data_IF_995259681700
#
_entry.id   IF_995259681700
#
_cell.length_a   1.000
_cell.length_b   1.000
_cell.length_c   1.000
_cell.angle_alpha   90.00
_cell.angle_beta   90.00
_cell.angle_gamma   90.00
#
_symmetry.space_group_name_H-M   'P 1'
#
loop_
_entity.id
_entity.type
_entity.pdbx_description
1 polymer ?
#
# COMPACT_ATOMS: atom_id res chain seq x y z
N UNK A 1 7.81 -7.76 -11.24
CA UNK A 1 7.38 -6.66 -11.08
C UNK A 1 5.89 -6.89 -11.26
N UNK A 2 5.29 -6.59 -10.24
CA UNK A 2 3.82 -7.18 -9.97
C UNK A 2 2.33 -6.46 -10.03
N UNK A 3 3.20 -4.80 -9.53
CA UNK A 3 2.41 -3.73 -9.54
C UNK A 3 3.50 -2.68 -9.26
N UNK A 4 3.25 -1.77 -11.05
CA UNK A 4 4.01 -1.12 -11.76
C UNK A 4 3.21 0.26 -11.78
N UNK A 5 2.57 0.89 -10.41
CA UNK A 5 1.92 2.06 -10.84
C UNK A 5 2.27 3.06 -9.90
N UNK A 6 1.79 4.25 -10.14
CA UNK A 6 2.30 5.49 -9.68
C UNK A 6 1.65 5.45 -7.84
N UNK A 7 0.74 5.54 -7.81
CA UNK A 7 0.18 4.97 -6.38
C UNK A 7 0.49 3.80 -5.88
N UNK A 8 1.14 2.94 -6.45
CA UNK A 8 1.26 1.57 -5.82
C UNK A 8 2.95 1.23 -5.81
N UNK A 9 3.47 1.61 -7.00
CA UNK A 9 4.94 1.49 -7.50
C UNK A 9 5.61 2.79 -7.15
N UNK A 10 5.46 3.18 -5.92
CA UNK A 10 6.09 4.77 -5.96
C UNK A 10 8.05 4.34 -6.33
N UNK A 11 7.97 6.14 -7.29
CA UNK A 11 9.27 6.00 -7.17
C UNK A 11 10.14 6.14 -6.18
N UNK A 12 10.18 6.31 -5.02
CA UNK A 12 10.80 6.09 -3.96
C UNK A 12 10.91 5.20 -3.28
N UNK A 13 10.03 3.85 -3.45
CA UNK A 13 9.99 3.28 -2.44
C UNK A 13 9.53 1.82 -2.92
N UNK A 14 8.68 1.92 -4.04
CA UNK A 14 7.80 0.82 -3.96
C UNK A 14 7.19 -0.48 -5.28
N UNK A 15 8.30 -0.73 -5.87
CA UNK A 15 8.23 -1.79 -6.32
C UNK A 15 8.20 -2.77 -5.47
N UNK A 16 6.84 -4.01 -5.08
CA UNK A 16 6.69 -4.84 -4.71
C UNK A 16 7.37 -6.12 -5.32
N UNK A 17 8.15 -6.50 -4.56
CA UNK A 17 8.81 -7.49 -5.13
C UNK A 17 7.73 -8.90 -4.75
N UNK A 18 8.19 -9.77 -6.33
CA UNK A 18 6.96 -10.55 -6.90
C UNK A 18 7.44 -12.03 -5.41
N UNK A 19 6.10 -12.46 -4.95
CA UNK A 19 7.05 -13.11 -4.05
C UNK A 19 6.99 -12.32 -2.56
N UNK A 20 6.81 -11.46 -2.37
CA UNK A 20 7.04 -10.18 -1.34
C UNK A 20 5.97 -10.59 -0.57
N UNK A 21 5.94 -9.38 1.05
CA UNK A 21 5.24 -9.67 1.72
C UNK A 21 5.12 -7.88 2.08
N UNK A 22 4.15 -7.36 1.90
CA UNK A 22 3.67 -6.26 2.31
C UNK A 22 2.70 -5.91 3.18
N UNK A 23 3.17 -5.00 4.44
CA UNK A 23 2.51 -4.58 5.11
C UNK A 23 1.65 -3.45 4.68
N UNK A 24 0.03 -2.90 4.76
CA UNK A 24 -0.55 -1.41 4.58
C UNK A 24 -1.14 -1.23 5.99
N UNK A 25 -0.66 -0.04 6.20
CA UNK A 25 -0.80 0.59 7.36
C UNK A 25 -1.63 1.56 7.23
N UNK A 26 -2.77 2.28 8.25
CA UNK A 26 -3.87 3.37 8.16
C UNK A 26 -4.51 2.82 9.04
N UNK A 27 -5.27 4.09 9.12
CA UNK A 27 -6.40 4.48 10.18
C UNK A 27 -7.69 4.14 9.34
N UNK A 28 -8.79 4.11 9.93
CA UNK A 28 -10.65 4.30 9.06
C UNK A 28 -10.09 5.82 8.22
N UNK A 29 -10.79 5.46 6.71
CA UNK A 29 -10.99 6.39 6.25
C UNK A 29 -9.92 7.32 5.12
N UNK A 30 -8.83 6.16 5.43
CA UNK A 30 -8.01 6.80 4.81
C UNK A 30 -7.45 5.53 3.44
N UNK A 31 -8.44 5.41 2.85
CA UNK A 31 -8.92 4.90 1.21
C UNK A 31 -7.99 3.32 1.02
N UNK A 32 -7.67 2.14 2.69
CA UNK A 32 -7.52 1.24 1.82
C UNK A 32 -8.00 0.29 1.11
N UNK A 33 -9.28 0.35 0.91
CA UNK A 33 -10.21 -0.11 0.58
C UNK A 33 -9.99 0.17 -0.68
N UNK A 34 -9.92 1.24 -1.13
CA UNK A 34 -10.12 1.97 -3.25
C UNK A 34 -8.65 1.51 -3.32
N UNK A 35 -7.54 1.21 -2.61
CA UNK A 35 -6.48 1.00 -2.86
C UNK A 35 -6.46 -0.37 -3.55
N UNK A 36 -6.61 -1.41 -2.58
CA UNK A 36 -7.11 -2.62 -2.52
C UNK A 36 -7.44 -3.08 -3.72
N UNK A 37 -8.78 -2.67 -3.97
CA UNK A 37 -9.55 -2.62 -5.60
C UNK A 37 -8.80 -2.26 -6.64
N UNK A 38 -8.11 -0.99 -6.43
CA UNK A 38 -7.08 -0.78 -7.57
C UNK A 38 -5.77 -1.87 -8.00
N UNK A 39 -5.47 -2.52 -6.62
CA UNK A 39 -4.79 -3.16 -7.26
C UNK A 39 -5.36 -4.52 -7.86
N UNK A 40 -6.22 -4.93 -6.76
CA UNK A 40 -6.80 -6.32 -7.66
C UNK A 40 -6.87 -6.51 -9.59
N UNK A 41 -7.62 -5.05 -9.47
CA UNK A 41 -8.21 -4.61 -10.90
C UNK A 41 -6.82 -4.92 -12.04
N UNK A 42 -5.54 -4.02 -11.26
CA UNK A 42 -4.51 -3.56 -12.49
C UNK A 42 -3.84 -5.00 -12.41
N UNK A 43 -3.60 -5.91 -10.89
CA UNK A 43 -3.49 -7.48 -11.61
C UNK A 43 -4.19 -8.37 -12.79
N UNK A 44 -5.73 -7.91 -12.25
CA UNK A 44 -6.65 -8.98 -13.45
C UNK A 44 -6.29 -8.27 -14.77
N UNK A 45 -6.28 -6.75 -14.56
CA UNK A 45 -6.68 -6.41 -16.18
C UNK A 45 -4.76 -6.22 -17.10
N UNK A 46 -3.90 -5.68 -16.26
CA UNK A 46 -2.83 -5.34 -16.98
C UNK A 46 -1.85 -6.41 -17.20
N UNK A 47 -2.27 -7.67 -16.17
CA UNK A 47 -0.90 -9.03 -15.68
C UNK A 47 -1.67 -9.96 -16.16
N UNK A 48 -3.10 -10.20 -15.85
CA UNK A 48 -3.56 -11.04 -16.19
C UNK A 48 -3.52 -12.01 -15.16
N UNK A 49 -3.08 -12.07 -13.53
CA UNK A 49 -3.06 -12.95 -13.13
C UNK A 49 -4.28 -13.05 -12.07
N UNK A 50 -4.12 -13.67 -10.92
CA UNK A 50 -5.49 -14.38 -9.85
C UNK A 50 -4.88 -13.11 -8.88
N UNK A 51 -6.46 -12.67 -7.99
CA UNK A 51 -6.40 -12.14 -6.51
C UNK A 51 -7.37 -13.32 -6.15
N UNK A 52 -6.71 -13.32 -4.08
CA UNK A 52 -7.14 -14.00 -3.25
C UNK A 52 -7.14 -13.03 -2.28
N UNK A 53 -8.69 -12.67 -2.09
CA UNK A 53 -9.05 -11.66 -1.13
C UNK A 53 -9.47 -12.43 0.29
N UNK A 54 -8.89 -12.28 1.21
CA UNK A 54 -9.20 -12.75 2.94
C UNK A 54 -9.64 -11.98 4.17
N UNK A 55 -10.92 -11.91 3.93
CA UNK A 55 -11.54 -11.01 5.08
C UNK A 55 -11.33 -11.62 6.48
N UNK A 56 -10.21 -11.92 7.62
CA UNK A 56 -10.06 -11.68 8.84
C UNK A 56 -10.23 -10.56 10.08
N UNK A 57 -11.83 -11.65 10.29
CA UNK A 57 -12.79 -11.11 11.50
C UNK A 57 -12.76 -9.27 11.57
N UNK A 58 -13.16 -9.20 10.41
CA UNK A 58 -13.53 -7.77 9.97
C UNK A 58 -15.59 -7.56 9.90
N UNK A 59 -15.83 -6.16 9.68
CA UNK A 59 -17.07 -6.51 9.70
C UNK A 59 -18.18 -6.96 8.50
N UNK A 60 -19.11 -7.70 8.63
CA UNK A 60 -19.64 -8.48 7.65
C UNK A 60 -20.21 -7.67 6.66
N UNK A 61 -20.55 -6.59 6.94
CA UNK A 61 -21.17 -4.98 6.20
C UNK A 61 -19.82 -4.84 5.13
N UNK A 62 -18.81 -4.68 5.61
CA UNK A 62 -17.61 -3.98 4.84
C UNK A 62 -17.37 -5.24 3.59
N UNK A 63 -16.90 -6.49 3.79
CA UNK A 63 -17.18 -7.96 3.15
C UNK A 63 -18.24 -7.89 2.17
N UNK A 64 -19.34 -7.64 2.41
CA UNK A 64 -20.58 -7.57 1.36
C UNK A 64 -19.90 -6.38 0.25
N UNK A 65 -19.75 -5.21 1.05
CA UNK A 65 -19.84 -4.00 -0.12
C UNK A 65 -18.52 -4.17 -0.75
N UNK A 66 -17.45 -4.72 -0.39
CA UNK A 66 -16.36 -4.85 -1.14
C UNK A 66 -16.53 -5.89 -2.52
N UNK A 67 -17.26 -7.14 -1.80
CA UNK A 67 -18.06 -8.15 -3.25
C UNK A 67 -18.74 -7.64 -4.40
N UNK A 68 -19.78 -6.35 -3.83
CA UNK A 68 -20.61 -5.81 -4.83
C UNK A 68 -19.99 -4.98 -5.49
N UNK A 69 -18.63 -4.24 -4.77
CA UNK A 69 -17.76 -3.70 -5.64
C UNK A 69 -16.77 -3.78 -6.64
N UNK A 70 -16.50 -4.96 -6.39
CA UNK A 70 -15.82 -6.16 -7.11
C UNK A 70 -16.54 -6.53 -8.68
N UNK A 71 -17.92 -6.53 -8.05
CA UNK A 71 -18.57 -7.07 -8.88
C UNK A 71 -18.91 -5.82 -10.30
N UNK A 72 -19.30 -4.72 -9.37
CA UNK A 72 -19.47 -3.32 -10.67
C UNK A 72 -18.46 -3.02 -11.25
N UNK A 73 -17.67 -3.38 -10.46
CA UNK A 73 -15.54 -3.17 -11.35
C UNK A 73 -15.25 -4.32 -12.13
N UNK A 74 -16.00 -5.23 -12.80
CA UNK A 74 -15.79 -6.30 -13.34
C UNK A 74 -14.54 -7.11 -13.34
N UNK A 75 -14.00 -7.27 -11.93
CA UNK A 75 -12.35 -8.16 -11.55
C UNK A 75 -13.11 -9.04 -11.10
N UNK A 76 -14.15 -9.44 -10.03
CA UNK A 76 -14.90 -10.43 -9.16
C UNK A 76 -13.97 -11.86 -10.84
N UNK A 77 -14.60 -11.96 -11.36
CA UNK A 77 -14.13 -13.33 -12.18
C UNK A 77 -12.63 -13.70 -12.40
N UNK A 78 -11.80 -13.00 -11.83
CA UNK A 78 -9.97 -13.62 -11.79
C UNK A 78 -9.77 -12.97 -10.01
N UNK A 79 -11.13 -13.01 -9.26
CA UNK A 79 -10.72 -12.92 -7.67
C UNK A 79 -11.60 -13.79 -6.74
N UNK A 80 -10.79 -14.67 -5.92
CA UNK A 80 -11.41 -15.25 -5.63
C UNK A 80 -11.79 -15.09 -3.76
N UNK A 81 -12.58 -14.53 -3.29
CA UNK A 81 -12.83 -13.83 -1.90
C UNK A 81 -13.80 -15.08 -0.80
N UNK A 82 -12.29 -15.03 -0.22
CA UNK A 82 -13.04 -15.73 1.40
C UNK A 82 -13.04 -15.05 2.97
N UNK A 83 -14.25 -15.13 3.93
CA UNK A 83 -14.53 -14.40 4.89
C UNK A 83 -15.00 -15.36 5.65
N UNK A 84 -13.98 -14.85 6.58
CA UNK A 84 -14.31 -15.69 8.47
C UNK A 84 -14.36 -13.93 9.20
N UNK A 85 -15.62 -14.12 9.31
CA UNK A 85 -16.21 -12.35 9.98
C UNK A 85 -15.74 -12.54 10.91
N UNK A 86 -16.41 -10.68 11.70
CA UNK A 86 -15.93 -10.76 13.26
C UNK A 86 -16.76 -11.60 14.35
N UNK A 87 -18.07 -11.96 13.43
CA UNK A 87 -19.41 -12.71 14.16
C UNK A 87 -18.94 -14.63 13.95
N UNK A 88 -18.04 -14.84 13.54
CA UNK A 88 -17.51 -15.85 13.15
C UNK A 88 -16.68 -16.47 14.89
N UNK A 89 -17.04 -17.94 15.11
CA UNK A 89 -16.23 -18.56 16.33
C UNK A 89 -14.89 -18.20 15.95
N UNK A 90 -13.85 -17.96 16.95
CA UNK A 90 -12.47 -17.41 16.74
C UNK A 90 -11.61 -18.82 16.21
N UNK A 91 -11.68 -19.97 16.05
CA UNK A 91 -11.19 -20.72 15.12
C UNK A 91 -11.79 -20.96 13.87
N UNK A 92 -12.84 -20.52 13.40
CA UNK A 92 -12.66 -19.74 11.75
C UNK A 92 -12.20 -18.80 11.53
N UNK A 93 -12.39 -18.05 12.82
CA UNK A 93 -11.49 -16.64 12.08
C UNK A 93 -10.07 -17.02 11.95
N UNK A 94 -9.28 -17.90 12.50
CA UNK A 94 -7.86 -18.34 12.83
C UNK A 94 -7.50 -18.86 11.60
N UNK A 95 -8.53 -19.80 11.13
CA UNK A 95 -8.56 -20.29 10.07
C UNK A 95 -8.50 -19.86 8.45
N UNK A 96 -9.38 -19.05 8.68
CA UNK A 96 -10.00 -18.35 7.18
C UNK A 96 -8.39 -17.74 6.28
N UNK A 97 -7.53 -17.36 7.31
CA UNK A 97 -6.34 -17.12 6.37
C UNK A 97 -5.50 -17.75 6.16
N UNK A 98 -5.50 -19.15 7.10
CA UNK A 98 -4.96 -20.57 5.96
C UNK A 98 -5.36 -20.88 5.00
N UNK A 99 -7.01 -20.79 4.72
CA UNK A 99 -7.68 -21.12 3.90
C UNK A 99 -7.94 -20.24 2.65
N UNK A 100 -7.79 -18.85 2.53
CA UNK A 100 -6.87 -18.34 1.70
C UNK A 100 -6.07 -18.43 0.82
N UNK A 101 -5.11 -18.95 1.84
CA UNK A 101 -3.68 -18.84 1.42
C UNK A 101 -3.24 -20.89 0.82
N UNK A 102 -3.90 -21.34 0.76
CA UNK A 102 -4.18 -22.83 0.31
C UNK A 102 -4.75 -22.69 -0.68
N UNK A 103 -5.85 -21.51 -1.19
CA UNK A 103 -6.59 -21.21 -2.57
C UNK A 103 -5.40 -20.24 -3.24
N UNK A 104 -4.26 -19.48 -2.61
CA UNK A 104 -3.58 -18.68 -3.69
C UNK A 104 -2.62 -19.72 -3.85
N UNK A 105 -2.02 -20.64 -3.08
CA UNK A 105 -1.20 -21.66 -3.30
C UNK A 105 -1.59 -22.72 -4.95
N UNK A 106 -2.86 -22.92 -4.74
CA UNK A 106 -3.59 -23.59 -5.69
C UNK A 106 -3.37 -23.06 -7.25
N UNK A 107 -4.01 -21.83 -7.44
CA UNK A 107 -3.42 -20.96 -8.68
C UNK A 107 -2.06 -20.93 -8.73
N UNK A 108 -1.21 -20.28 -7.66
CA UNK A 108 0.21 -20.45 -8.07
C UNK A 108 0.92 -21.65 -8.43
N UNK A 109 0.54 -22.79 -8.10
CA UNK A 109 1.67 -23.81 -8.59
C UNK A 109 0.30 -24.96 -9.43
N UNK A 110 -0.60 -25.08 -9.55
CA UNK A 110 -1.45 -25.85 -10.47
C UNK A 110 -1.86 -25.04 -11.44
N UNK A 111 -2.20 -23.67 -11.09
CA UNK A 111 -2.48 -22.63 -12.29
C UNK A 111 -1.05 -22.17 -13.20
N UNK A 112 0.28 -22.13 -12.47
CA UNK A 112 1.52 -21.26 -13.08
C UNK A 112 1.11 -20.23 -12.93
N UNK A 113 0.41 -19.29 -11.60
CA UNK A 113 0.10 -17.89 -12.59
C UNK A 113 0.55 -17.24 -11.23
N UNK A 114 1.28 -15.97 -11.23
CA UNK A 114 1.38 -14.81 -10.14
C UNK A 114 0.34 -14.30 -9.83
N UNK A 115 -0.09 -14.48 -8.24
CA UNK A 115 -1.32 -14.52 -7.36
C UNK A 115 -0.98 -13.73 -6.59
N UNK A 116 -2.10 -12.41 -6.26
CA UNK A 116 -1.74 -11.25 -5.14
C UNK A 116 -2.71 -12.15 -3.94
N UNK A 117 -2.34 -12.08 -2.70
CA UNK A 117 -3.08 -12.50 -2.05
C UNK A 117 -3.26 -11.10 -0.91
N UNK A 118 -4.66 -11.13 -0.75
CA UNK A 118 -4.88 -9.75 0.05
C UNK A 118 -4.96 -10.51 1.67
N UNK A 119 -5.09 -9.86 2.57
CA UNK A 119 -5.27 -10.66 4.22
C UNK A 119 -5.65 -9.23 4.79
N UNK A 120 -6.68 -8.80 5.06
CA UNK A 120 -7.60 -7.82 5.64
C UNK A 120 -8.35 -8.49 6.97
N UNK A 121 -8.11 -8.40 8.18
CA UNK A 121 -6.43 -7.65 8.58
C UNK A 121 -6.37 -9.28 9.29
N UNK A 122 -4.65 -8.79 9.58
CA UNK A 122 -3.57 -9.43 9.50
C UNK A 122 -3.84 -9.78 11.57
N UNK A 123 -3.78 -8.62 11.85
CA UNK A 123 -3.63 -9.01 13.43
C UNK A 123 -4.84 -9.49 14.01
N UNK A 124 -6.26 -9.77 13.26
CA UNK A 124 -7.11 -10.62 13.90
C UNK A 124 -7.41 -12.06 13.17
N UNK A 125 -5.89 -12.31 13.02
CA UNK A 125 -5.64 -13.85 12.77
C UNK A 125 -5.01 -13.86 14.28
N UNK A 126 -4.55 -13.02 15.16
CA UNK A 126 -3.41 -13.19 15.88
C UNK A 126 -4.32 -13.43 16.92
N UNK A 127 -5.15 -11.86 17.02
CA UNK A 127 -6.57 -11.95 17.43
C UNK A 127 -7.17 -13.50 18.57
N UNK A 128 -7.51 -13.78 17.06
CA UNK A 128 -8.29 -15.34 17.02
C UNK A 128 -7.53 -16.20 17.72
N UNK A 129 -6.24 -16.27 17.42
CA UNK A 129 -4.82 -17.56 18.12
C UNK A 129 -5.12 -16.95 19.67
N UNK A 130 -5.15 -15.79 19.75
CA UNK A 130 -5.39 -15.95 21.65
C UNK A 130 -6.66 -15.97 22.17
N UNK A 131 -7.19 -16.03 21.47
CA UNK A 131 -8.56 -16.18 21.43
C UNK A 131 -9.15 -17.87 21.59
N UNK A 132 -8.56 -18.81 21.05
CA UNK A 132 -8.18 -20.01 20.95
C UNK A 132 -7.15 -20.98 21.88
N UNK A 133 -6.22 -20.28 22.25
CA UNK A 133 -5.26 -20.41 23.37
C UNK A 133 -6.12 -20.42 24.97
N UNK A 134 -6.62 -19.31 25.02
CA UNK A 134 -7.40 -18.92 26.37
C UNK A 134 -8.44 -19.89 26.38
N UNK A 135 -9.26 -20.34 25.35
CA UNK A 135 -10.35 -21.53 25.79
C UNK A 135 -9.60 -22.87 25.74
N UNK A 136 -8.26 -23.10 25.08
CA UNK A 136 -7.56 -24.40 25.95
C UNK A 136 -6.90 -23.78 27.10
N UNK A 137 -7.14 -22.75 27.76
CA UNK A 137 -6.44 -22.78 29.10
C UNK A 137 -5.32 -22.32 29.34
N UNK A 138 -4.47 -22.25 28.02
CA UNK A 138 -3.07 -22.25 27.78
C UNK A 138 -2.77 -21.23 28.87
N UNK A 139 -1.80 -20.59 29.64
CA UNK A 139 -1.33 -19.66 29.66
C UNK A 139 -0.94 -18.57 28.90
N UNK A 140 -1.06 -17.25 29.08
CA UNK A 140 -0.66 -16.38 27.95
C UNK A 140 0.72 -15.68 28.27
N UNK A 141 1.63 -15.74 27.28
CA UNK A 141 2.93 -15.13 27.23
C UNK A 141 2.29 -13.37 27.36
N UNK A 142 3.41 -12.39 27.13
CA UNK A 142 3.40 -10.83 27.31
C UNK A 142 2.25 -10.41 26.57
N UNK A 143 1.69 -9.45 27.65
CA UNK A 143 0.50 -8.32 27.39
C UNK A 143 -0.67 -9.57 26.88
N UNK A 144 -0.69 -10.91 27.11
CA UNK A 144 -2.13 -11.93 27.34
C UNK A 144 -2.15 -12.51 25.41
N UNK A 145 -0.91 -13.15 24.79
CA UNK A 145 -1.13 -13.13 23.66
C UNK A 145 -0.91 -14.52 24.03
N UNK A 146 -0.84 -15.41 23.39
CA UNK A 146 -0.61 -17.02 22.70
C UNK A 146 0.54 -17.38 22.89
N UNK A 147 1.15 -18.04 23.72
CA UNK A 147 2.58 -18.48 23.51
C UNK A 147 3.29 -19.17 22.11
N UNK A 148 2.16 -19.20 21.34
CA UNK A 148 2.73 -19.85 19.62
C UNK A 148 2.33 -18.47 18.68
N UNK A 149 2.38 -17.73 19.38
CA UNK A 149 2.34 -16.36 18.24
C UNK A 149 3.02 -16.48 17.57
N UNK A 150 4.59 -16.59 17.83
CA UNK A 150 5.48 -16.39 16.27
C UNK A 150 5.40 -17.98 15.30
N UNK A 151 4.99 -19.02 16.04
CA UNK A 151 4.58 -20.03 15.35
C UNK A 151 3.68 -19.92 14.32
N UNK A 152 2.89 -19.25 14.96
CA UNK A 152 1.42 -19.47 14.34
C UNK A 152 1.83 -18.46 13.17
N UNK A 153 2.31 -17.50 13.31
CA UNK A 153 2.53 -16.28 12.19
C UNK A 153 3.59 -17.09 11.42
N UNK A 154 4.41 -17.29 11.84
CA UNK A 154 5.84 -17.79 10.70
C UNK A 154 4.82 -18.77 9.68
N UNK A 155 4.27 -20.06 10.48
CA UNK A 155 3.68 -20.45 9.77
C UNK A 155 2.54 -20.51 8.27
N UNK A 156 1.85 -19.27 8.85
CA UNK A 156 1.29 -18.64 7.76
C UNK A 156 2.33 -17.95 6.65
N UNK A 157 2.93 -16.98 7.18
CA UNK A 157 4.01 -16.33 6.64
C UNK A 157 4.89 -16.91 5.54
N UNK A 158 5.57 -18.11 5.76
CA UNK A 158 6.24 -18.91 5.19
C UNK A 158 6.41 -19.66 3.84
N UNK A 159 4.69 -19.25 3.93
CA UNK A 159 4.11 -20.25 2.71
C UNK A 159 3.97 -19.55 1.97
N UNK A 160 4.07 -18.11 2.05
CA UNK A 160 3.62 -16.55 1.05
C UNK A 160 5.39 -16.46 0.59
N UNK A 161 5.20 -17.32 -0.67
CA UNK A 161 6.50 -16.72 -1.32
C UNK A 161 6.46 -17.89 -3.08
N UNK A 162 7.64 -17.52 -3.75
CA UNK A 162 7.67 -17.80 -4.96
C UNK A 162 8.38 -19.32 -5.19
N UNK A 163 7.78 -19.90 -6.17
CA UNK A 163 8.48 -21.23 -6.30
C UNK A 163 8.77 -21.14 -8.12
N UNK A 164 8.90 -22.12 -8.37
CA UNK A 164 9.13 -22.94 -9.59
C UNK A 164 8.12 -22.34 -11.16
N UNK A 165 6.85 -22.64 -10.26
CA UNK A 165 5.58 -22.58 -10.81
C UNK A 165 4.68 -21.38 -11.06
N UNK A 166 5.05 -20.41 -10.25
CA UNK A 166 4.64 -19.43 -10.02
C UNK A 166 5.17 -18.30 -8.69
N UNK A 167 3.70 -17.00 -7.92
CA UNK A 167 4.68 -16.63 -7.34
C UNK A 167 3.19 -16.12 -6.32
N UNK A 168 3.13 -16.00 -4.94
CA UNK A 168 2.43 -15.44 -4.28
C UNK A 168 3.04 -14.03 -3.63
N UNK A 169 2.30 -13.10 -4.17
CA UNK A 169 2.82 -11.59 -3.45
C UNK A 169 1.47 -11.06 -2.36
N UNK A 170 2.39 -11.00 -1.36
CA UNK A 170 0.89 -10.35 -0.08
C UNK A 170 0.58 -9.12 0.11
N UNK A 171 -0.62 -8.46 -0.03
CA UNK A 171 -0.56 -7.02 1.03
C UNK A 171 -1.32 -7.60 2.47
N UNK A 172 -1.34 -7.33 3.28
CA UNK A 172 -1.54 -7.36 4.63
C UNK A 172 -2.04 -6.46 5.37
N UNK A 173 -3.11 -5.88 5.18
CA UNK A 173 -3.32 -4.92 6.29
C UNK A 173 -3.20 -4.94 7.41
N UNK A 174 -2.68 -4.04 8.24
CA UNK A 174 -2.13 -4.26 9.41
C UNK A 174 -2.99 -3.07 10.78
N UNK A 175 -3.60 -3.71 11.65
CA UNK A 175 -3.75 -3.09 12.46
C UNK A 175 -3.08 -2.70 14.20
N UNK A 176 -2.59 -1.66 14.43
CA UNK A 176 -1.47 -1.44 14.94
C UNK A 176 -2.34 -1.20 16.79
N UNK A 177 -2.34 -1.84 17.41
CA UNK A 177 -3.49 -1.46 18.73
C UNK A 177 -2.92 -0.12 19.19
N UNK A 178 -3.42 0.90 19.97
CA UNK A 178 -2.87 2.33 20.36
C UNK A 178 -1.83 2.54 19.54
N UNK A 179 -1.81 2.37 18.57
CA UNK A 179 -0.38 3.37 17.37
C UNK A 179 0.95 2.38 17.82
N UNK A 180 1.16 1.53 19.25
CA UNK A 180 1.95 0.88 19.55
C UNK A 180 2.94 0.01 18.89
N UNK A 181 3.42 0.26 17.99
CA UNK A 181 4.41 -0.51 17.52
C UNK A 181 5.47 -1.35 17.58
N UNK A 182 5.70 -1.47 19.23
CA UNK A 182 6.25 -2.26 19.98
C UNK A 182 5.40 -3.68 21.16
N UNK A 183 4.16 -3.72 20.47
CA UNK A 183 3.26 -4.42 20.65
C UNK A 183 4.20 -5.85 19.98
N UNK A 184 3.73 -6.66 20.97
CA UNK A 184 4.20 -8.54 20.12
C UNK A 184 3.38 -8.76 18.68
N UNK A 185 1.98 -8.68 18.53
CA UNK A 185 1.43 -9.23 17.18
C UNK A 185 2.09 -8.44 16.05
N UNK A 186 2.17 -6.83 16.25
CA UNK A 186 2.30 -6.34 14.85
C UNK A 186 4.19 -6.21 14.93
N UNK A 187 4.66 -6.15 16.26
CA UNK A 187 5.98 -6.28 16.12
C UNK A 187 6.85 -8.05 14.92
N UNK A 188 6.13 -9.19 15.63
CA UNK A 188 5.91 -10.37 14.93
C UNK A 188 5.64 -10.26 13.77
N UNK A 189 4.34 -9.67 13.20
CA UNK A 189 4.12 -9.61 11.78
C UNK A 189 5.12 -8.71 10.75
N UNK A 190 5.86 -7.69 11.48
CA UNK A 190 6.84 -6.60 10.94
C UNK A 190 7.71 -7.50 10.53
N UNK A 191 8.70 -8.17 11.23
CA UNK A 191 9.57 -9.25 11.02
C UNK A 191 9.27 -9.86 10.17
N UNK A 192 8.46 -9.97 9.46
CA UNK A 192 8.14 -11.29 7.64
C UNK A 192 7.80 -10.26 6.99
N UNK A 193 7.70 -8.74 7.38
CA UNK A 193 7.56 -7.96 5.76
C UNK A 193 8.74 -7.70 4.96
N UNK A 194 8.59 -6.97 3.75
CA UNK A 194 9.54 -6.79 3.36
C UNK A 194 9.11 -5.39 2.56
N UNK A 195 8.37 -4.91 2.63
CA UNK A 195 7.80 -3.64 2.69
C UNK A 195 6.70 -2.68 3.13
N UNK A 196 6.48 -1.94 3.88
CA UNK A 196 5.71 -1.02 4.92
C UNK A 196 4.92 -0.33 3.95
N UNK A 197 3.58 0.01 3.49
CA UNK A 197 3.04 0.98 2.62
C UNK A 197 2.16 1.72 4.39
N UNK A 198 2.46 3.20 4.66
CA UNK A 198 1.85 3.83 5.67
C UNK A 198 0.92 4.76 4.39
N UNK A 199 -0.71 4.63 4.95
CA UNK A 199 -1.84 5.29 4.64
C UNK A 199 -1.74 6.78 5.70
N UNK A 200 -1.41 7.97 5.60
CA UNK A 200 -1.88 9.13 6.32
C UNK A 200 -2.89 9.74 6.16
N UNK A 201 -3.55 9.73 7.40
CA UNK A 201 -4.75 10.91 7.02
C UNK A 201 -4.42 12.63 7.29
N UNK A 202 -3.10 12.83 7.21
CA UNK A 202 -2.44 14.13 7.46
C UNK A 202 -2.80 14.26 5.42
N UNK A 203 -2.17 13.39 4.99
CA UNK A 203 -2.23 13.36 3.12
C UNK A 203 -3.95 13.17 2.57
N UNK A 204 -4.72 12.49 3.37
CA UNK A 204 -6.24 12.78 3.06
C UNK A 204 -6.65 14.45 2.82
N UNK A 205 -5.83 15.10 3.97
CA UNK A 205 -6.65 16.13 4.85
C UNK A 205 -5.66 17.31 3.00
N UNK A 206 -4.97 16.93 2.90
CA UNK A 206 -4.45 17.46 1.29
C UNK A 206 -5.38 17.42 0.09
N UNK A 207 -6.32 16.51 -0.21
CA UNK A 207 -7.15 15.67 -0.98
C UNK A 207 -6.40 15.10 -1.71
N UNK A 208 -4.70 14.66 -1.55
CA UNK A 208 -3.81 13.56 -2.10
C UNK A 208 -4.49 12.39 -1.69
N UNK A 209 -4.25 11.45 -3.34
CA UNK A 209 -4.75 10.08 -2.88
C UNK A 209 -4.29 9.30 -4.49
N UNK A 210 -3.60 8.03 -4.05
CA UNK A 210 -3.74 7.73 -2.75
C UNK A 210 -2.83 8.51 -1.74
N UNK A 211 -3.29 8.27 -0.67
CA UNK A 211 -2.73 9.01 0.89
C UNK A 211 -1.77 8.18 1.31
N UNK A 212 -0.98 7.72 0.39
CA UNK A 212 0.58 6.83 0.92
C UNK A 212 1.65 7.93 1.37
N UNK A 213 2.14 7.85 2.32
CA UNK A 213 3.26 8.69 3.46
C UNK A 213 4.46 8.31 2.68
N UNK A 214 5.55 9.01 1.98
CA UNK A 214 6.55 8.41 1.47
C UNK A 214 7.84 8.58 1.91
N UNK A 215 7.57 9.20 3.77
CA UNK A 215 8.71 9.24 4.45
C UNK A 215 8.47 8.55 5.26
N UNK A 216 7.51 7.78 6.03
CA UNK A 216 6.84 6.50 6.81
C UNK A 216 6.86 5.17 5.91
N UNK A 217 6.81 5.47 4.92
CA UNK A 217 6.96 3.99 3.86
C UNK A 217 8.21 3.42 3.81
N UNK A 218 8.38 2.45 3.84
CA UNK A 218 9.95 1.36 3.45
C UNK A 218 9.74 0.19 2.53
N UNK A 219 10.84 0.08 1.97
CA UNK A 219 10.91 -1.16 0.94
C UNK A 219 12.17 -1.76 1.22
N UNK A 220 12.65 -2.95 0.93
CA UNK A 220 14.03 -3.78 0.83
C UNK A 220 14.47 -3.57 -0.32
N UNK A 221 13.46 -3.45 -1.05
CA UNK A 221 14.08 -3.58 -2.84
C UNK A 221 14.33 -1.98 -3.40
N UNK A 222 14.01 -1.21 -2.81
CA UNK A 222 15.10 -0.02 -2.64
C UNK A 222 16.30 0.07 -2.38
N UNK A 223 16.96 -0.62 -3.29
CA UNK A 223 18.82 -1.15 -3.38
C UNK A 223 19.40 -1.03 -5.05
N UNK A 224 20.38 0.03 -5.00
CA UNK A 224 20.54 0.69 -6.49
C UNK A 224 20.73 -0.79 -7.17
N UNK A 225 21.49 -1.96 -6.88
CA UNK A 225 21.34 -2.96 -7.10
C UNK A 225 20.83 -3.94 -8.27
N UNK A 226 19.24 -3.40 -7.14
CA UNK A 226 18.12 -4.41 -8.01
C UNK A 226 17.00 -3.35 -9.19
N UNK A 227 16.59 -2.02 -8.32
CA UNK A 227 15.99 -1.13 -9.01
C UNK A 227 16.97 -0.51 -9.97
N UNK A 228 17.95 -0.27 -10.01
CA UNK A 228 18.88 0.54 -10.79
C UNK A 228 19.27 1.80 -9.95
N UNK A 229 20.80 2.18 -10.29
CA UNK A 229 21.51 3.57 -9.89
C UNK A 229 20.29 4.71 -10.47
N UNK A 230 19.26 5.22 -11.19
CA UNK A 230 18.72 6.56 -11.79
C UNK A 230 17.09 6.14 -10.81
N UNK A 231 16.68 5.30 -10.92
CA UNK A 231 15.58 4.88 -9.69
C UNK A 231 15.98 5.38 -8.28
N UNK A 232 16.69 4.88 -7.91
CA UNK A 232 17.14 5.18 -6.78
C UNK A 232 17.61 6.38 -6.65
N UNK A 233 18.41 6.86 -7.20
CA UNK A 233 18.74 8.36 -7.17
C UNK A 233 17.26 9.73 -6.65
N UNK A 234 16.60 9.49 -8.01
CA UNK A 234 15.51 9.84 -8.28
C UNK A 234 14.27 9.46 -6.78
N UNK A 235 14.10 8.30 -6.25
CA UNK A 235 13.60 8.30 -5.15
C UNK A 235 14.02 8.82 -3.31
N UNK A 236 15.61 8.89 -3.91
CA UNK A 236 16.14 9.25 -2.57
C UNK A 236 15.97 11.01 -2.65
N UNK A 237 15.88 11.70 -3.72
CA UNK A 237 16.30 13.14 -3.94
C UNK A 237 14.51 13.77 -3.65
N UNK A 238 13.45 12.87 -4.44
CA UNK A 238 12.09 12.88 -3.07
C UNK A 238 11.77 13.02 -2.32
N UNK A 239 12.73 11.81 -1.28
CA UNK A 239 12.53 11.87 -0.22
C UNK A 239 13.13 13.25 0.50
N UNK A 240 14.45 13.32 0.31
CA UNK A 240 14.98 14.70 0.65
C UNK A 240 14.59 15.67 0.63
N UNK A 241 13.60 16.32 -0.61
CA UNK A 241 13.28 17.40 -0.47
C UNK A 241 11.75 17.06 0.29
N UNK A 242 11.15 16.16 0.17
CA UNK A 242 9.90 16.45 1.15
C UNK A 242 10.25 16.25 2.54
N UNK A 243 10.97 15.96 3.01
CA UNK A 243 11.98 15.78 4.33
C UNK A 243 12.01 17.38 5.05
N UNK A 244 12.73 17.75 4.04
CA UNK A 244 13.30 19.45 4.24
C UNK A 244 12.00 20.16 3.90
N UNK A 245 11.28 19.98 2.98
CA UNK A 245 9.90 20.75 2.83
C UNK A 245 9.19 20.82 5.04
N UNK A 246 8.95 19.15 5.09
CA UNK A 246 8.51 19.02 6.63
C UNK A 246 8.85 19.88 7.39
N UNK A 247 10.30 19.76 7.35
CA UNK A 247 11.46 20.62 8.40
C UNK A 247 10.79 22.18 8.43
N UNK A 248 10.51 22.37 6.96
CA UNK A 248 10.09 24.06 6.85
C UNK A 248 8.93 24.00 7.38
N UNK A 249 8.70 23.27 7.10
CA UNK A 249 6.52 23.64 7.01
C UNK A 249 6.22 24.23 8.74
N UNK A 250 7.40 24.10 9.91
CA UNK A 250 6.63 24.49 10.81
C UNK A 250 7.79 26.26 11.31
N UNK A 251 8.58 26.47 10.23
CA UNK A 251 9.18 28.01 10.40
C UNK A 251 8.18 28.41 9.48
N UNK A 252 7.67 28.47 8.30
CA UNK A 252 6.35 28.99 7.69
C UNK A 252 5.34 29.34 8.66
N UNK A 253 4.79 28.12 9.07
CA UNK A 253 3.65 28.21 9.73
C UNK A 253 3.94 29.45 11.23
N UNK A 254 4.73 29.94 11.42
CA UNK A 254 5.23 30.95 12.75
C UNK A 254 5.52 32.09 11.81
N UNK A 255 6.54 32.37 10.81
CA UNK A 255 7.19 33.23 10.59
C UNK A 255 6.42 33.77 8.51
N UNK A 256 6.03 32.81 8.28
CA UNK A 256 5.22 33.34 6.78
C UNK A 256 6.19 32.54 5.64
N UNK A 257 6.08 32.55 4.75
CA UNK A 257 6.92 32.53 3.55
C UNK A 257 8.31 33.14 3.47
N UNK A 258 7.80 34.75 3.24
CA UNK A 258 8.66 35.50 2.87
C UNK A 258 10.50 35.78 3.45
N UNK A 259 10.17 35.11 5.28
CA UNK A 259 11.01 34.85 5.59
C UNK A 259 12.30 33.68 5.38
N UNK A 260 12.13 32.99 4.77
CA UNK A 260 12.58 31.98 3.74
C UNK A 260 14.02 32.56 2.94
N UNK A 261 14.86 31.83 3.08
CA UNK A 261 15.84 32.30 1.98
C UNK A 261 15.07 31.92 0.42
N UNK A 262 15.94 32.31 -0.87
CA UNK A 262 15.34 31.99 -2.34
C UNK A 262 15.90 30.45 -2.32
N UNK A 263 16.85 29.66 -2.48
CA UNK A 263 16.49 28.25 -1.86
C UNK A 263 15.75 27.54 -1.18
N UNK A 264 15.66 27.73 0.37
CA UNK A 264 14.54 27.19 0.52
C UNK A 264 12.86 27.38 0.03
N UNK A 265 12.71 28.67 -0.49
CA UNK A 265 11.46 29.28 -1.14
C UNK A 265 11.80 27.97 -2.88
N UNK A 266 12.23 27.99 -3.62
CA UNK A 266 12.56 27.17 -4.44
C UNK A 266 12.41 25.47 -3.77
N UNK A 267 12.61 24.91 -2.73
CA UNK A 267 12.95 23.67 -2.24
C UNK A 267 11.34 23.23 -2.03
N UNK A 268 10.85 24.65 -0.93
CA UNK A 268 8.94 24.20 -0.83
C UNK A 268 8.24 24.19 -1.85
N UNK A 269 8.06 25.36 -3.60
CA UNK A 269 8.01 25.05 -4.59
C UNK A 269 8.00 23.58 -5.16
N UNK A 270 9.06 23.34 -5.15
CA UNK A 270 9.66 21.91 -5.76
C UNK A 270 8.94 20.45 -5.01
N UNK A 271 8.87 20.98 -3.68
CA UNK A 271 8.09 19.83 -2.35
C UNK A 271 6.56 19.90 -2.80
N UNK A 272 6.31 20.72 -2.58
CA UNK A 272 4.55 21.11 -3.11
C UNK A 272 4.08 20.20 -4.43
N UNK A 273 4.96 20.70 -5.62
CA UNK A 273 5.00 19.89 -6.79
C UNK A 273 5.00 18.38 -7.05
N UNK A 274 6.06 17.84 -5.86
CA UNK A 274 6.16 16.43 -5.93
C UNK A 274 5.19 15.89 -4.94
N UNK A 275 4.98 16.87 -4.28
CA UNK A 275 4.03 16.11 -3.70
C UNK A 275 1.90 15.89 -3.93
N UNK A 276 2.27 16.57 -4.76
CA UNK A 276 0.64 16.91 -5.53
C UNK A 276 0.49 15.84 -6.67
N UNK A 277 1.83 16.14 -7.15
CA UNK A 277 2.16 14.43 -8.50
C UNK A 277 1.99 13.46 -7.88
N UNK A 278 2.05 13.05 -6.62
CA UNK A 278 1.99 11.49 -5.89
C UNK A 278 0.55 11.37 -6.10
N UNK A 279 -0.31 12.56 -6.41
CA UNK A 279 -2.21 11.74 -6.69
C UNK A 279 -1.91 11.38 -7.69
N UNK A 280 -3.33 10.39 -7.69
CA UNK A 280 -2.96 9.43 -9.12
C UNK A 280 -4.58 9.10 -9.07
N UNK A 281 -5.39 9.58 -10.67
CA UNK A 281 -6.61 9.30 -10.22
C UNK A 281 -6.94 7.60 -10.60
N UNK A 282 -7.45 6.80 -9.73
CA UNK A 282 -7.79 5.55 -9.35
C UNK A 282 -8.66 5.60 -10.72
N UNK A 283 -8.70 4.19 -11.38
CA UNK A 283 -10.18 3.60 -12.33
C UNK A 283 -11.07 3.20 -11.30
N UNK A 284 -11.35 2.17 -10.03
CA UNK A 284 -11.88 2.36 -9.81
C UNK A 284 -12.81 2.92 -8.47
N UNK A 285 -12.39 4.11 -8.48
CA UNK A 285 -12.47 5.87 -7.51
C UNK A 285 -13.09 6.73 -9.06
N UNK A 286 -13.02 6.10 -9.99
CA UNK A 286 -13.92 7.37 -11.36
C UNK A 286 -15.01 7.40 -10.74
N UNK A 287 -16.20 6.54 -10.47
CA UNK A 287 -17.37 6.87 -9.78
C UNK A 287 -17.45 7.89 -8.66
N UNK A 288 -16.78 8.29 -8.12
CA UNK A 288 -16.78 9.28 -7.22
C UNK A 288 -16.00 9.90 -7.08
N UNK A 289 -14.77 10.44 -7.52
CA UNK A 289 -14.14 11.82 -8.11
C UNK A 289 -14.76 12.21 -9.92
N UNK A 290 -15.41 11.43 -10.15
CA UNK A 290 -15.12 12.20 -11.91
C UNK A 290 -13.78 11.66 -12.87
N UNK A 291 -13.43 11.79 -12.43
CA UNK A 291 -11.88 11.33 -13.07
C UNK A 291 -11.63 10.16 -13.58
N UNK A 292 -11.30 10.16 -14.99
CA UNK A 292 -11.08 8.77 -15.39
C UNK A 292 -9.59 8.39 -15.46
N UNK A 293 -9.62 7.11 -14.95
CA UNK A 293 -8.46 6.14 -14.15
C UNK A 293 -7.22 6.20 -14.76
N UNK A 294 -5.96 6.20 -15.01
CA UNK A 294 -4.85 6.14 -15.74
C UNK A 294 -3.89 5.03 -14.86
N UNK A 295 -3.48 4.85 -15.65
CA UNK A 295 -2.03 3.37 -15.53
C UNK A 295 -1.17 4.17 -16.02
N UNK A 296 -0.10 4.16 -15.22
CA UNK A 296 1.07 4.86 -15.23
C UNK A 296 2.50 3.68 -14.85
N UNK A 297 3.00 3.32 -16.34
CA UNK A 297 4.29 2.69 -16.11
C UNK A 297 5.53 3.36 -14.98
N UNK A 298 5.97 2.91 -14.38
CA UNK A 298 7.08 3.89 -13.48
C UNK A 298 8.39 3.58 -14.35
N UNK A 299 8.45 3.28 -15.56
CA UNK A 299 9.65 4.72 -16.17
C UNK A 299 9.12 5.72 -16.28
N UNK A 300 7.76 6.25 -16.20
CA UNK A 300 7.47 7.20 -16.73
C UNK A 300 7.18 8.03 -15.33
N UNK A 301 7.02 7.44 -14.48
CA UNK A 301 6.86 8.03 -12.96
C UNK A 301 8.20 8.18 -12.82
N UNK A 302 9.22 7.83 -13.12
CA UNK A 302 10.62 7.69 -12.22
C UNK A 302 10.99 9.55 -13.64
N UNK A 303 10.95 9.61 -14.59
CA UNK A 303 11.28 10.32 -15.32
C UNK A 303 10.26 11.83 -15.11
N UNK A 304 9.25 11.61 -14.71
CA UNK A 304 8.14 12.84 -14.25
C UNK A 304 8.51 13.42 -12.96
N UNK A 305 9.40 12.67 -11.99
CA UNK A 305 9.64 13.22 -10.49
C UNK A 305 11.14 13.50 -10.82
N UNK A 306 11.75 13.36 -11.58
CA UNK A 306 13.75 13.54 -11.73
C UNK A 306 13.24 14.76 -12.78
N UNK A 307 12.28 15.21 -13.79
CA UNK A 307 12.14 16.45 -14.06
C UNK A 307 11.68 17.29 -13.06
N UNK A 308 10.57 17.36 -12.68
CA UNK A 308 10.12 18.43 -11.59
C UNK A 308 11.46 18.70 -10.47
N UNK A 309 12.39 17.44 -10.16
CA UNK A 309 13.33 17.72 -9.08
C UNK A 309 14.69 18.87 -9.53
N UNK A 310 14.34 18.39 -10.55
CA UNK A 310 15.94 19.28 -11.60
C UNK A 310 15.32 20.62 -11.93
N UNK A 311 13.95 20.88 -11.51
CA UNK A 311 13.43 22.12 -11.72
C UNK A 311 12.78 22.39 -13.12
N UNK A 312 12.80 21.93 -14.11
CA UNK A 312 12.28 22.01 -15.67
C UNK A 312 10.62 22.71 -15.75
N UNK A 313 10.25 22.14 -14.61
CA UNK A 313 8.52 22.92 -14.42
C UNK A 313 8.66 23.46 -13.31
N UNK A 314 9.55 24.51 -12.71
CA UNK A 314 9.45 25.43 -12.00
C UNK A 314 8.56 27.02 -12.33
N UNK A 315 8.20 26.73 -13.31
CA UNK A 315 7.29 28.65 -14.03
C UNK A 315 5.80 27.69 -13.86
N UNK A 316 5.52 26.16 -13.43
CA UNK A 316 3.95 25.89 -13.19
C UNK A 316 3.53 25.96 -12.36
N UNK A 317 2.22 26.43 -11.95
CA UNK A 317 1.98 26.35 -10.91
C UNK A 317 1.36 24.62 -10.14
N UNK A 318 1.77 24.71 -8.67
CA UNK A 318 1.96 23.11 -8.23
C UNK A 318 0.32 22.77 -8.09
N UNK A 319 -1.07 23.41 -8.45
CA UNK A 319 -2.02 23.28 -8.86
C UNK A 319 -2.32 22.22 -10.05
N UNK A 320 -1.62 22.44 -11.27
CA UNK A 320 -2.00 21.70 -12.55
C UNK A 320 -0.86 19.88 -11.96
N UNK A 321 -0.52 19.90 -11.57
CA UNK A 321 0.55 18.37 -10.48
C UNK A 321 -0.80 17.70 -9.98
N UNK A 322 -1.75 17.87 -9.41
CA UNK A 322 -2.68 17.18 -8.88
C UNK A 322 -3.34 16.53 -9.52
N UNK A 323 -3.82 15.18 -9.41
CA UNK A 323 -4.79 14.29 -10.34
C UNK A 323 -3.99 13.73 -11.54
N UNK A 324 -3.01 13.76 -11.89
CA UNK A 324 -2.32 13.80 -12.87
C UNK A 324 -1.83 12.00 -13.18
N UNK A 325 -1.80 11.51 -14.36
CA UNK A 325 -1.29 10.24 -14.51
C UNK A 325 0.37 10.77 -14.42
N UNK A 326 0.64 10.97 -16.27
CA UNK A 326 2.13 11.47 -16.64
C UNK A 326 2.62 12.95 -16.09
N UNK A 327 3.36 13.12 -16.71
CA UNK A 327 4.18 14.47 -16.91
C UNK A 327 3.20 15.30 -17.79
N UNK A 328 2.90 14.12 -19.30
CA UNK A 328 1.83 14.56 -20.32
C UNK A 328 0.42 15.19 -19.72
N UNK A 329 -0.02 14.70 -18.46
CA UNK A 329 -0.98 15.09 -18.06
C UNK A 329 -1.11 16.20 -17.74
N UNK A 330 0.26 17.02 -16.97
CA UNK A 330 0.27 18.29 -16.31
C UNK A 330 0.09 19.21 -17.49
N UNK A 331 1.37 19.32 -18.60
CA UNK A 331 0.96 19.65 -19.37
C UNK A 331 0.42 20.06 -20.13
N UNK A 332 -0.95 19.20 -20.40
CA UNK A 332 -1.87 19.24 -21.46
C UNK A 332 -3.24 20.09 -20.45
N UNK A 333 -3.00 20.08 -19.06
CA UNK A 333 -3.65 21.11 -18.16
C UNK A 333 -3.43 22.46 -18.52
N UNK A 334 -1.73 22.69 -18.79
CA UNK A 334 -1.21 23.93 -18.62
C UNK A 334 -1.69 24.88 -20.63
N UNK A 335 -2.06 23.64 -21.23
CA UNK A 335 -2.34 24.15 -22.33
C UNK A 335 -3.37 24.65 -22.52
N UNK A 336 -4.73 24.07 -21.58
CA UNK A 336 -5.96 24.58 -21.84
C UNK A 336 -6.24 25.52 -20.98
#
# INVERSE_FOLDING_TARGET
>A
DLVRSRGLGDVYKRQYQKGGKIGLFGGAGVGKTVLIQELIRNIATEHGGYSVFTGVGERTREGNDLYHEMMESGVIEKTTMVFGQMNEPPGARMRVGLAGLTMAEYFRDKGGKDVLLFIDNIYRFTQAGSEVSALLGRMPSAVGYQPTLQTEMGALQERITSTKNGSITSVQAVYVPADDLTDPAPATTFAHLDATTVLSRSIVELGIYPAVDPLESTSRILDPRIVGEEHYKVARSVQEILQKYKELQDIIAILGMDELSEDDKLVVSRARKVQRFLSQPFFVAGQFTGLEGRYVPVSETIQGFKEIIEGKYDDIPESYFLNCGGIDDVLAKVEK
#
